data_IF_852770147488
#
_entry.id   IF_852770147488
#
_cell.length_a   1.000
_cell.length_b   1.000
_cell.length_c   1.000
_cell.angle_alpha   90.00
_cell.angle_beta   90.00
_cell.angle_gamma   90.00
#
_symmetry.space_group_name_H-M   'P 1'
#
loop_
_entity.id
_entity.type
_entity.pdbx_description
1 polymer ?
#
# COMPACT_ATOMS: atom_id res chain seq x y z
N UNK A 1 -68.03 20.31 33.20
CA UNK A 1 -66.76 19.55 33.73
C UNK A 1 -65.45 19.51 32.62
N UNK A 2 -64.50 20.57 32.52
CA UNK A 2 -63.19 20.16 31.42
C UNK A 2 -63.08 18.84 31.64
N UNK A 3 -62.54 18.40 30.17
CA UNK A 3 -60.85 18.21 29.91
C UNK A 3 -60.65 18.67 28.39
N UNK A 4 -59.58 19.69 27.94
CA UNK A 4 -59.63 19.72 26.70
C UNK A 4 -58.13 19.07 26.43
N UNK A 5 -58.33 18.20 25.70
CA UNK A 5 -56.36 17.61 25.47
C UNK A 5 -55.80 18.39 24.75
N UNK A 6 -54.56 18.73 25.66
CA UNK A 6 -53.22 19.48 25.38
C UNK A 6 -52.28 19.09 24.43
N UNK A 7 -51.88 19.54 23.11
CA UNK A 7 -50.97 19.29 22.02
C UNK A 7 -49.13 19.16 22.89
N UNK A 8 -49.06 18.07 22.30
CA UNK A 8 -47.58 18.01 22.88
C UNK A 8 -46.95 17.58 21.50
N UNK A 9 -46.37 18.70 21.12
CA UNK A 9 -45.06 18.25 19.75
C UNK A 9 -44.35 17.88 20.30
N UNK A 10 -43.56 16.91 20.34
CA UNK A 10 -42.40 16.43 20.74
C UNK A 10 -41.09 16.39 19.51
N UNK A 11 -40.67 17.80 19.46
CA UNK A 11 -39.66 18.09 18.63
C UNK A 11 -37.92 17.15 19.71
N UNK A 12 -38.07 16.00 19.73
CA UNK A 12 -36.91 15.08 20.11
C UNK A 12 -35.77 14.96 18.92
N UNK A 13 -35.11 16.45 19.15
CA UNK A 13 -33.70 16.54 17.82
C UNK A 13 -33.19 15.09 17.43
N UNK A 14 -33.03 15.36 16.44
CA UNK A 14 -32.07 14.38 15.55
C UNK A 14 -30.76 15.46 15.56
N UNK A 15 -30.24 14.88 16.49
CA UNK A 15 -28.90 14.76 16.64
C UNK A 15 -28.03 13.95 15.52
N UNK A 16 -28.06 13.74 14.28
CA UNK A 16 -27.17 13.17 13.39
C UNK A 16 -26.59 13.04 13.79
N UNK A 17 -26.20 11.95 14.14
CA UNK A 17 -24.65 11.14 14.51
C UNK A 17 -24.29 10.89 13.28
N UNK A 18 -23.63 12.29 13.30
CA UNK A 18 -22.48 11.51 12.34
C UNK A 18 -20.84 11.26 12.98
N UNK A 19 -21.51 9.98 12.49
CA UNK A 19 -20.50 9.21 12.62
C UNK A 19 -19.08 9.66 12.07
N UNK A 20 -18.27 10.15 13.19
CA UNK A 20 -16.89 10.74 12.74
C UNK A 20 -16.44 9.67 11.49
N UNK A 21 -16.44 9.31 10.40
CA UNK A 21 -15.57 8.18 9.54
C UNK A 21 -14.23 8.26 9.68
N UNK A 22 -13.64 7.78 10.87
CA UNK A 22 -11.92 7.78 10.81
C UNK A 22 -11.70 7.54 9.59
N UNK A 23 -11.14 8.00 8.79
CA UNK A 23 -10.56 7.96 7.99
C UNK A 23 -9.05 6.79 7.94
N UNK A 24 -9.61 5.59 8.00
CA UNK A 24 -8.65 4.80 8.22
C UNK A 24 -8.18 4.01 7.21
N UNK A 25 -6.84 3.39 7.46
CA UNK A 25 -5.87 2.48 5.84
C UNK A 25 -6.40 1.13 5.92
N UNK A 26 -7.37 0.53 4.77
CA UNK A 26 -7.38 -0.69 4.08
C UNK A 26 -6.45 -1.31 5.20
N UNK A 27 -7.82 -2.95 5.51
CA UNK A 27 -6.93 -3.66 5.82
C UNK A 27 -6.35 -4.97 5.06
N UNK A 28 -5.26 -5.41 4.98
CA UNK A 28 -4.42 -6.38 3.78
C UNK A 28 -5.34 -7.36 3.26
N UNK A 29 -6.43 -8.07 3.57
CA UNK A 29 -7.82 -8.68 3.40
C UNK A 29 -8.51 -8.02 2.15
N UNK A 30 -8.81 -6.71 2.42
CA UNK A 30 -9.69 -5.85 1.66
C UNK A 30 -9.38 -6.51 -0.18
N UNK A 31 -10.62 -6.68 -0.28
CA UNK A 31 -10.65 -6.86 -2.40
C UNK A 31 -10.16 -5.70 -3.36
N UNK A 32 -10.78 -4.12 -2.49
CA UNK A 32 -9.90 -3.29 -3.58
C UNK A 32 -8.43 -2.63 -3.67
N UNK A 33 -8.07 -3.03 -1.99
CA UNK A 33 -6.68 -2.49 -1.98
C UNK A 33 -5.67 -3.47 -2.84
N UNK A 34 -6.09 -5.31 -2.14
CA UNK A 34 -5.08 -6.26 -3.05
C UNK A 34 -5.43 -5.93 -4.34
N UNK A 35 -6.66 -5.81 -4.99
CA UNK A 35 -6.84 -5.47 -6.80
C UNK A 35 -5.78 -4.34 -6.59
N UNK A 36 -5.69 -3.04 -6.24
CA UNK A 36 -4.95 -2.15 -6.63
C UNK A 36 -3.92 -1.85 -6.19
N UNK A 37 -3.10 -2.69 -5.14
CA UNK A 37 -2.02 -3.24 -5.62
C UNK A 37 -1.51 -3.80 -6.44
N UNK A 38 -1.86 -4.70 -6.57
CA UNK A 38 -1.64 -5.88 -7.78
C UNK A 38 -1.96 -5.36 -8.94
N UNK A 39 -2.90 -4.63 -9.89
CA UNK A 39 -3.37 -3.55 -11.01
C UNK A 39 -1.74 -2.36 -11.22
N UNK A 40 -2.30 -1.90 -10.11
CA UNK A 40 -0.94 -0.93 -10.16
C UNK A 40 0.32 -0.98 -10.35
N UNK A 41 0.98 -2.17 -9.59
CA UNK A 41 2.59 -3.06 -10.11
C UNK A 41 2.41 -3.20 -11.69
N UNK A 42 1.52 -4.33 -11.74
CA UNK A 42 1.72 -4.90 -13.09
C UNK A 42 1.33 -3.39 -14.06
N UNK A 43 0.95 -2.49 -14.18
CA UNK A 43 0.49 -1.28 -14.78
C UNK A 43 1.94 -0.82 -15.10
N UNK A 44 3.20 -0.26 -14.19
CA UNK A 44 4.02 0.09 -14.52
C UNK A 44 5.32 -1.10 -14.81
N UNK A 45 4.89 -2.55 -14.65
CA UNK A 45 5.86 -3.62 -14.85
C UNK A 45 5.89 -3.51 -16.83
N UNK A 46 4.53 -3.09 -17.13
CA UNK A 46 4.24 -2.98 -18.26
C UNK A 46 4.16 -1.88 -19.38
N UNK A 47 4.92 -0.68 -18.49
CA UNK A 47 5.31 0.52 -19.05
C UNK A 47 6.73 0.59 -19.00
N UNK A 48 7.08 0.05 -18.59
CA UNK A 48 9.05 0.11 -18.70
C UNK A 48 9.48 0.68 -20.08
N UNK A 49 10.29 1.45 -20.05
CA UNK A 49 11.15 1.48 -20.81
C UNK A 49 12.83 1.27 -20.58
N UNK A 50 13.54 0.81 -21.32
CA UNK A 50 13.19 -0.03 -22.77
C UNK A 50 12.36 -1.39 -21.99
N UNK A 51 11.68 -2.01 -22.85
CA UNK A 51 11.06 -2.79 -22.90
C UNK A 51 11.60 -3.75 -22.54
N UNK A 52 11.24 -4.91 -21.07
CA UNK A 52 11.29 -6.25 -20.69
C UNK A 52 10.91 -7.16 -21.40
N UNK A 53 12.03 -8.31 -22.13
CA UNK A 53 11.72 -8.90 -22.56
C UNK A 53 10.78 -10.50 -21.51
N UNK A 54 11.13 -10.22 -20.60
CA UNK A 54 11.23 -11.59 -19.62
C UNK A 54 10.57 -10.81 -17.77
N UNK A 55 9.78 -9.82 -18.41
CA UNK A 55 8.82 -8.90 -16.81
C UNK A 55 7.96 -10.44 -16.60
N UNK A 56 7.61 -11.00 -15.78
CA UNK A 56 6.60 -12.03 -14.69
C UNK A 56 5.52 -10.34 -14.79
N UNK A 57 4.66 -11.65 -14.43
CA UNK A 57 3.16 -11.16 -13.76
C UNK A 57 3.12 -11.13 -12.87
N UNK A 58 3.08 -10.22 -11.87
CA UNK A 58 2.78 -10.32 -10.24
C UNK A 58 2.08 -10.61 -9.84
N UNK A 59 1.75 -11.04 -8.62
CA UNK A 59 -0.13 -11.74 -8.14
C UNK A 59 0.22 -11.47 -6.53
N UNK A 60 -0.80 -10.84 -6.10
CA UNK A 60 -0.96 -11.08 -4.78
C UNK A 60 -0.12 -12.33 -3.81
N UNK A 61 0.03 -12.09 -2.68
CA UNK A 61 0.64 -12.79 -1.82
C UNK A 61 0.05 -12.82 -0.42
N UNK A 62 -0.92 -13.65 0.28
CA UNK A 62 -1.25 -13.66 1.49
C UNK A 62 -0.13 -13.54 2.87
N UNK A 63 1.10 -14.25 2.43
CA UNK A 63 2.02 -14.34 3.52
C UNK A 63 2.57 -13.64 3.24
N UNK A 64 3.09 -12.66 2.29
CA UNK A 64 3.60 -11.17 2.19
C UNK A 64 3.08 -10.15 2.69
N UNK A 65 1.99 -10.10 2.56
CA UNK A 65 0.95 -9.41 3.28
C UNK A 65 0.91 -9.51 5.07
N UNK A 66 0.74 -10.59 5.68
CA UNK A 66 0.99 -10.64 6.87
C UNK A 66 2.74 -9.91 7.32
N UNK A 67 3.61 -10.46 6.56
CA UNK A 67 4.87 -9.91 6.87
C UNK A 67 4.88 -8.55 6.94
N UNK A 68 4.27 -8.16 5.92
CA UNK A 68 4.41 -6.68 5.83
C UNK A 68 3.79 -5.96 6.89
N UNK A 69 2.55 -6.20 7.45
CA UNK A 69 1.56 -6.07 8.32
C UNK A 69 2.15 -5.95 9.85
N UNK A 70 3.04 -6.99 10.19
CA UNK A 70 3.25 -7.41 11.23
C UNK A 70 4.69 -6.61 11.12
N UNK A 71 5.70 -6.00 9.97
CA UNK A 71 6.29 -4.95 10.14
C UNK A 71 6.16 -3.47 10.12
N UNK A 72 4.64 -3.26 9.49
CA UNK A 72 4.63 -1.99 9.40
C UNK A 72 3.65 -1.14 10.99
N UNK A 73 3.59 -2.33 11.60
CA UNK A 73 3.00 -2.17 13.31
C UNK A 73 4.26 -1.47 14.30
N UNK A 74 5.53 -1.57 13.53
CA UNK A 74 6.72 -0.57 14.52
C UNK A 74 6.90 0.50 14.40
N UNK A 75 6.04 1.30 13.46
CA UNK A 75 5.82 2.42 12.95
C UNK A 75 7.51 2.83 12.76
N UNK A 76 8.22 2.10 12.02
CA UNK A 76 9.37 2.60 12.20
C UNK A 76 10.06 2.65 10.42
N UNK A 77 10.47 3.89 10.31
CA UNK A 77 10.62 3.73 8.47
C UNK A 77 12.30 3.44 8.13
N UNK A 78 12.17 2.16 8.28
CA UNK A 78 13.45 1.69 8.47
C UNK A 78 13.10 -0.37 7.52
N UNK A 79 14.00 -0.26 7.32
CA UNK A 79 13.37 -2.25 6.45
C UNK A 79 13.66 -3.16 7.60
N UNK A 80 12.51 -4.43 7.15
CA UNK A 80 12.57 -5.35 8.05
C UNK A 80 14.18 -6.07 8.09
N UNK A 81 14.71 -6.04 9.65
CA UNK A 81 16.06 -7.13 9.22
C UNK A 81 16.16 -8.39 9.23
N UNK A 82 15.03 -8.82 9.10
CA UNK A 82 14.43 -10.30 8.79
C UNK A 82 14.78 -10.41 7.57
N UNK A 83 14.75 -10.08 6.56
CA UNK A 83 13.96 -10.21 5.51
C UNK A 83 15.24 -11.38 4.43
N UNK A 84 16.37 -11.66 4.73
CA UNK A 84 17.47 -12.39 4.57
C UNK A 84 17.69 -13.24 5.66
N UNK A 85 18.66 -14.51 5.30
CA UNK A 85 19.46 -15.16 5.98
C UNK A 85 19.97 -14.94 7.20
N UNK A 86 20.32 -15.36 8.32
CA UNK A 86 19.82 -16.76 8.78
C UNK A 86 18.00 -16.64 8.63
N UNK A 87 17.56 -15.77 8.66
CA UNK A 87 16.08 -15.96 8.57
C UNK A 87 14.99 -15.95 7.56
N UNK A 88 13.85 -16.89 7.58
CA UNK A 88 13.28 -17.31 6.68
C UNK A 88 11.62 -16.74 6.63
N UNK A 89 11.22 -15.88 6.57
CA UNK A 89 9.71 -14.86 6.67
C UNK A 89 8.81 -15.84 6.08
N UNK A 90 9.35 -16.25 4.67
CA UNK A 90 8.44 -16.84 3.84
C UNK A 90 8.54 -18.39 3.39
N UNK A 91 7.92 -19.77 3.58
CA UNK A 91 8.23 -20.85 3.04
C UNK A 91 8.85 -21.02 2.04
N UNK A 92 8.55 -20.26 0.65
CA UNK A 92 9.10 -20.40 -0.78
C UNK A 92 10.42 -19.57 -0.90
N UNK A 93 10.54 -18.70 -0.46
CA UNK A 93 11.75 -17.24 -0.48
C UNK A 93 12.35 -17.29 -0.07
N UNK A 94 13.65 -17.34 -0.20
CA UNK A 94 14.94 -17.54 0.53
C UNK A 94 15.30 -16.47 1.29
N UNK A 95 15.23 -14.89 0.36
CA UNK A 95 15.47 -13.66 0.55
C UNK A 95 13.54 -12.87 0.21
N UNK A 96 13.63 -11.74 1.13
CA UNK A 96 12.67 -11.02 0.21
C UNK A 96 12.97 -9.57 -0.12
N UNK A 97 11.97 -8.99 -0.82
CA UNK A 97 12.47 -7.56 -1.07
C UNK A 97 11.06 -6.60 0.12
N UNK A 98 11.68 -5.77 -0.03
CA UNK A 98 10.88 -4.82 0.71
C UNK A 98 10.56 -3.33 -0.01
N UNK A 99 9.57 -3.03 -0.34
CA UNK A 99 9.53 -1.41 -0.31
C UNK A 99 8.95 -0.42 0.65
N UNK A 100 9.27 0.80 1.27
CA UNK A 100 8.26 1.46 2.10
C UNK A 100 7.77 2.60 1.74
N UNK A 101 7.19 3.35 2.60
CA UNK A 101 6.44 4.56 2.06
C UNK A 101 5.96 4.98 3.50
N UNK A 102 5.81 6.64 3.54
CA UNK A 102 5.59 7.18 4.81
C UNK A 102 5.18 8.38 4.19
N UNK A 103 3.94 8.72 4.85
CA UNK A 103 3.13 10.07 4.51
C UNK A 103 1.81 10.36 5.64
N UNK A 104 1.36 11.50 5.50
CA UNK A 104 -0.11 11.30 5.89
C UNK A 104 -0.94 11.03 5.45
N UNK A 105 -2.01 10.39 6.57
CA UNK A 105 -3.74 9.58 6.32
C UNK A 105 -4.26 10.35 4.84
N UNK A 106 -4.12 11.56 4.84
CA UNK A 106 -4.91 12.19 3.63
C UNK A 106 -4.43 12.36 2.33
N UNK A 107 -2.53 11.61 2.32
CA UNK A 107 -2.24 11.92 0.96
C UNK A 107 -2.04 10.25 0.21
N UNK A 108 -2.55 9.39 1.19
CA UNK A 108 -2.82 7.88 0.92
C UNK A 108 -3.42 7.52 0.10
N UNK A 109 -2.64 6.95 -0.65
CA UNK A 109 -3.70 5.78 -1.41
C UNK A 109 -2.41 4.80 -1.79
N UNK A 110 -3.06 3.69 -2.84
CA UNK A 110 -2.07 2.86 -3.09
C UNK A 110 -1.41 3.55 -4.16
N UNK A 111 -2.15 3.93 -5.19
CA UNK A 111 -1.86 4.63 -6.36
C UNK A 111 -0.34 5.70 -5.95
N UNK A 112 -0.82 6.27 -5.06
CA UNK A 112 0.07 7.30 -4.75
C UNK A 112 1.29 7.06 -4.10
N UNK A 113 1.47 5.84 -3.02
CA UNK A 113 2.43 5.32 -2.89
C UNK A 113 3.47 4.20 -3.79
N UNK A 114 2.98 3.93 -5.05
CA UNK A 114 3.62 2.90 -5.78
C UNK A 114 3.75 3.95 -6.99
N UNK A 115 3.27 4.66 -6.97
CA UNK A 115 3.66 6.34 -8.14
C UNK A 115 4.63 6.65 -7.76
N UNK A 116 4.99 6.98 -6.15
CA UNK A 116 6.48 7.54 -5.86
C UNK A 116 7.21 6.85 -5.81
N UNK A 117 7.25 5.47 -6.05
CA UNK A 117 8.16 4.72 -5.94
C UNK A 117 8.75 4.56 -7.17
N UNK A 118 8.13 4.66 -8.35
CA UNK A 118 7.91 4.73 -9.65
C UNK A 118 8.16 5.84 -9.97
N UNK A 119 8.15 7.15 -9.59
CA UNK A 119 8.83 8.21 -10.19
C UNK A 119 10.15 8.21 -9.94
N UNK A 120 11.06 7.51 -9.22
CA UNK A 120 12.77 7.27 -8.65
C UNK A 120 13.39 6.84 -10.46
N UNK A 121 12.64 6.41 -11.47
CA UNK A 121 12.93 6.75 -12.63
C UNK A 121 13.74 7.68 -13.13
N UNK A 122 13.30 9.11 -12.65
CA UNK A 122 13.72 10.29 -13.05
C UNK A 122 15.26 10.19 -12.54
N UNK A 123 15.86 9.54 -11.70
CA UNK A 123 17.10 9.48 -11.34
C UNK A 123 17.73 8.57 -11.81
N UNK A 124 17.45 7.58 -12.26
CA UNK A 124 18.11 6.07 -13.13
C UNK A 124 18.56 6.49 -14.59
N UNK A 125 18.99 5.67 -14.16
CA UNK A 125 19.66 5.98 -16.11
C UNK A 125 20.05 4.43 -16.20
N UNK A 126 18.67 3.92 -17.19
CA UNK A 126 19.05 2.47 -17.52
C UNK A 126 20.35 1.84 -18.10
N UNK A 127 21.03 2.90 -19.12
CA UNK A 127 21.94 2.14 -19.66
C UNK A 127 23.60 1.98 -18.99
N UNK A 128 23.27 3.28 -18.20
CA UNK A 128 24.14 2.72 -17.55
C UNK A 128 24.19 2.31 -16.21
N UNK A 129 23.00 2.28 -15.85
CA UNK A 129 22.78 1.32 -14.52
C UNK A 129 22.76 2.45 -13.27
N UNK A 130 23.34 3.65 -13.24
CA UNK A 130 23.79 4.75 -12.39
C UNK A 130 22.15 5.49 -12.07
N UNK A 131 22.45 5.59 -10.42
CA UNK A 131 21.46 5.90 -9.95
C UNK A 131 21.84 7.23 -9.36
N UNK A 132 21.51 8.56 -9.62
CA UNK A 132 21.90 10.06 -8.84
C UNK A 132 21.19 10.41 -7.72
N UNK A 133 20.76 9.61 -7.08
CA UNK A 133 19.85 9.87 -6.02
C UNK A 133 19.51 8.39 -5.23
N UNK A 134 18.30 7.99 -4.75
CA UNK A 134 17.59 6.91 -4.58
C UNK A 134 16.45 6.40 -5.59
N UNK A 135 16.93 5.38 -5.77
CA UNK A 135 16.28 4.29 -7.10
C UNK A 135 15.79 3.31 -6.56
N UNK A 136 16.12 2.77 -5.24
CA UNK A 136 15.73 1.26 -4.87
C UNK A 136 14.23 0.93 -4.82
N UNK A 137 13.61 1.68 -4.82
CA UNK A 137 12.21 1.22 -4.67
C UNK A 137 11.65 1.23 -6.33
N UNK A 138 12.07 2.15 -7.19
CA UNK A 138 11.47 2.15 -8.43
C UNK A 138 12.12 0.57 -9.18
N UNK A 139 13.85 0.11 -8.94
CA UNK A 139 14.61 -0.98 -9.48
C UNK A 139 13.23 -2.07 -9.03
N UNK A 140 13.27 -2.12 -7.74
CA UNK A 140 12.19 -3.16 -6.76
C UNK A 140 10.64 -3.17 -7.48
N UNK A 141 10.28 -2.31 -8.09
CA UNK A 141 8.77 -2.74 -8.90
C UNK A 141 9.21 -3.88 -9.83
N UNK A 142 10.48 -3.50 -10.63
CA UNK A 142 10.56 -4.38 -11.98
C UNK A 142 11.68 -5.85 -11.54
N UNK A 143 12.14 -5.92 -10.42
CA UNK A 143 12.61 -6.89 -9.90
C UNK A 143 11.59 -8.28 -10.30
N UNK A 144 12.14 -9.15 -10.64
CA UNK A 144 11.61 -10.29 -10.93
C UNK A 144 12.70 -11.87 -9.71
N UNK A 145 11.53 -11.42 -9.07
CA UNK A 145 12.62 -12.67 -7.62
C UNK A 145 12.97 -14.11 -8.29
N UNK A 146 14.62 -14.31 -8.28
CA UNK A 146 15.07 -15.68 -8.58
C UNK A 146 15.11 -16.14 -7.51
#
# INVERSE_FOLDING_TARGET
>A
MRVALATAAWMLSFVSSYAYTKNTLPDIENKDFIKDCVRIHNKFRSEVNPTASDMLYMTWDPALAQIAKAWAKHCQFAHNGQLKPPYKLHPKFTSLGENLWTGSLSIFSVSSAIKNWFDEVRNYDFKTRKCNNVCGHYTQLFSDFG
#
